data_IF_285355958758
#
_entry.id   IF_285355958758
#
_cell.length_a   1.000
_cell.length_b   1.000
_cell.length_c   1.000
_cell.angle_alpha   90.00
_cell.angle_beta   90.00
_cell.angle_gamma   90.00
#
_symmetry.space_group_name_H-M   'P 1'
#
loop_
_entity.id
_entity.type
_entity.pdbx_description
1 polymer ?
#
# COMPACT_ATOMS: atom_id res chain seq x y z
N UNK A 1 5.18 -13.22 -3.91
CA UNK A 1 4.74 -12.67 -2.41
C UNK A 1 5.17 -12.88 -1.17
N UNK A 2 5.88 -13.57 -0.98
CA UNK A 2 6.99 -12.96 0.22
C UNK A 2 7.39 -10.83 -0.17
N UNK A 3 7.78 -10.65 -0.55
CA UNK A 3 8.02 -9.26 -1.17
C UNK A 3 6.79 -8.37 -0.81
N UNK A 4 5.20 -9.07 -0.77
CA UNK A 4 4.61 -8.18 -0.34
C UNK A 4 4.15 -8.35 1.13
N UNK A 5 4.77 -9.45 1.69
CA UNK A 5 4.25 -9.40 3.39
C UNK A 5 5.32 -8.48 4.09
N UNK A 6 6.20 -8.84 3.55
CA UNK A 6 7.74 -7.78 3.82
C UNK A 6 7.36 -6.13 3.58
N UNK A 7 6.58 -5.44 2.90
CA UNK A 7 6.16 -4.47 2.68
C UNK A 7 5.25 -4.12 3.21
N UNK A 8 4.03 -5.07 3.53
CA UNK A 8 3.17 -4.99 4.17
C UNK A 8 3.39 -5.02 5.93
N UNK A 9 4.38 -4.99 6.21
CA UNK A 9 4.78 -5.55 7.67
C UNK A 9 5.55 -3.70 7.61
N UNK A 10 6.32 -3.11 7.05
CA UNK A 10 7.22 -2.30 7.01
C UNK A 10 6.37 -1.16 7.15
N UNK A 11 5.37 -1.19 6.06
CA UNK A 11 4.37 -0.03 5.99
C UNK A 11 3.42 0.38 7.15
N UNK A 12 2.97 -1.14 7.95
CA UNK A 12 2.42 -1.45 8.91
C UNK A 12 3.10 -0.56 9.83
N UNK A 13 4.54 -0.73 10.25
CA UNK A 13 5.28 -0.26 11.07
C UNK A 13 5.25 1.16 11.34
N UNK A 14 5.56 1.42 10.24
CA UNK A 14 6.16 2.92 9.50
C UNK A 14 4.63 3.84 9.73
N UNK A 15 3.47 3.51 9.79
CA UNK A 15 2.60 3.82 10.54
C UNK A 15 1.28 3.96 9.54
N UNK A 16 1.47 3.48 8.29
CA UNK A 16 0.80 3.75 7.15
C UNK A 16 -0.69 2.64 7.14
N UNK A 17 -1.90 3.40 7.11
CA UNK A 17 -2.83 1.97 7.11
C UNK A 17 -2.24 0.87 5.75
N UNK A 18 -2.73 -0.70 6.70
CA UNK A 18 -2.40 -1.91 5.92
C UNK A 18 -3.18 -1.99 4.86
N UNK A 19 -4.85 -1.25 4.57
CA UNK A 19 -5.60 -1.55 3.28
C UNK A 19 -5.27 -0.94 2.26
N UNK A 20 -4.16 0.65 2.34
CA UNK A 20 -3.75 1.21 1.12
C UNK A 20 -2.61 -0.03 0.41
N UNK A 21 -2.41 -0.98 0.75
CA UNK A 21 -2.25 -2.02 0.20
C UNK A 21 -2.64 -2.64 -0.88
N UNK A 22 -4.17 -2.43 -0.54
CA UNK A 22 -4.93 -3.55 -1.89
C UNK A 22 -5.31 -2.37 -2.49
N UNK A 23 -5.58 -1.54 -1.62
CA UNK A 23 -6.19 0.00 -2.68
C UNK A 23 -4.75 -0.13 -4.28
N UNK A 24 -3.51 0.17 -3.78
CA UNK A 24 -2.72 0.63 -4.73
C UNK A 24 -2.86 -1.13 -5.66
N UNK A 25 -3.12 -2.25 -5.63
CA UNK A 25 -3.18 -3.13 -6.37
C UNK A 25 -3.92 -3.11 -6.73
N UNK A 26 -5.41 -2.88 -6.29
CA UNK A 26 -6.65 -2.40 -7.20
C UNK A 26 -6.22 -1.63 -8.45
N UNK A 27 -5.65 -0.25 -8.35
CA UNK A 27 -5.29 0.58 -9.11
C UNK A 27 -4.74 -0.20 -9.69
N UNK A 28 -3.47 -0.89 -9.31
CA UNK A 28 -2.49 -1.43 -10.90
C UNK A 28 -2.96 -2.53 -11.59
N UNK A 29 -4.15 -3.64 -11.50
CA UNK A 29 -4.94 -4.16 -11.62
C UNK A 29 -6.09 -3.90 -13.25
N UNK A 30 -6.76 -2.75 -12.44
CA UNK A 30 -7.47 -1.86 -13.22
C UNK A 30 -6.79 -1.02 -14.40
N UNK A 31 -5.52 -0.45 -14.17
CA UNK A 31 -4.68 -0.23 -15.00
C UNK A 31 -4.36 -0.95 -16.39
N UNK A 32 -3.95 -2.03 -15.72
CA UNK A 32 -3.84 -3.19 -16.38
C UNK A 32 -4.85 -3.81 -17.35
N UNK A 33 -6.29 -3.78 -17.05
CA UNK A 33 -7.09 -4.13 -17.53
C UNK A 33 -7.61 -3.26 -18.39
N UNK A 34 -7.36 -1.73 -18.70
CA UNK A 34 -8.04 -0.65 -19.73
C UNK A 34 -6.29 -0.88 -20.75
N UNK A 35 -5.14 -0.92 -20.14
CA UNK A 35 -4.63 -0.75 -21.63
C UNK A 35 -4.41 -2.30 -22.46
N UNK A 36 -5.32 -3.05 -21.79
CA UNK A 36 -5.10 -4.27 -22.47
C UNK A 36 -6.49 -3.74 -23.47
N UNK A 37 -7.56 -3.51 -22.99
CA UNK A 37 -8.60 -3.37 -23.70
C UNK A 37 -9.00 -1.88 -24.50
N UNK A 38 -8.18 -0.93 -24.35
CA UNK A 38 -7.42 0.49 -25.44
C UNK A 38 -6.77 -0.06 -26.59
N UNK A 39 -6.24 -1.56 -26.87
CA UNK A 39 -5.76 -1.79 -28.31
C UNK A 39 -4.44 -1.17 -27.93
N UNK A 40 -4.03 -0.21 -27.17
CA UNK A 40 -2.37 0.27 -26.73
C UNK A 40 -1.43 -0.61 -27.59
N UNK A 41 -0.46 -0.13 -28.46
CA UNK A 41 0.95 -1.35 -28.81
C UNK A 41 1.68 -1.48 -27.16
N UNK A 42 1.45 0.00 -26.67
CA UNK A 42 2.53 -0.44 -25.14
C UNK A 42 1.82 -0.98 -24.46
N UNK A 43 2.23 -1.74 -23.63
CA UNK A 43 1.63 -2.50 -22.56
C UNK A 43 1.40 -1.92 -21.15
N UNK A 44 0.66 -2.23 -20.27
CA UNK A 44 1.40 -1.33 -19.01
C UNK A 44 2.70 -2.01 -18.37
N UNK A 45 3.22 -3.13 -18.78
CA UNK A 45 4.06 -4.21 -18.32
C UNK A 45 5.48 -3.02 -18.88
N UNK A 46 5.11 -2.55 -19.94
CA UNK A 46 6.48 -1.98 -20.63
C UNK A 46 6.27 -0.19 -20.14
N UNK A 47 5.27 0.47 -19.92
CA UNK A 47 4.93 2.06 -19.03
C UNK A 47 5.60 1.60 -17.66
N UNK A 48 5.20 0.45 -17.14
CA UNK A 48 5.88 0.34 -15.54
C UNK A 48 6.96 -0.70 -15.48
N UNK A 49 7.72 -1.24 -15.66
CA UNK A 49 8.83 -1.78 -15.61
C UNK A 49 8.89 -2.90 -14.15
N UNK A 50 8.15 -2.01 -13.64
CA UNK A 50 7.76 -2.82 -11.92
C UNK A 50 7.09 -4.33 -12.16
N UNK A 51 5.89 -4.02 -13.02
CA UNK A 51 5.08 -5.02 -13.09
C UNK A 51 5.63 -6.61 -13.84
N UNK A 52 7.02 -6.04 -14.62
CA UNK A 52 7.72 -7.47 -15.15
C UNK A 52 7.85 -8.42 -14.54
N UNK A 53 8.26 -8.22 -13.13
CA UNK A 53 8.91 -8.67 -11.80
C UNK A 53 7.78 -9.21 -10.89
N UNK A 54 6.65 -7.91 -11.13
CA UNK A 54 5.62 -7.97 -9.96
C UNK A 54 4.13 -7.57 -10.45
N UNK A 55 3.36 -9.31 -11.33
CA UNK A 55 1.78 -8.64 -11.31
C UNK A 55 1.40 -8.78 -10.83
N UNK A 56 0.07 -8.10 -11.17
CA UNK A 56 -0.94 -7.65 -10.56
C UNK A 56 -2.11 -8.83 -10.07
N UNK A 57 -1.83 -9.81 -9.91
CA UNK A 57 -2.93 -11.42 -9.59
C UNK A 57 -3.92 -10.92 -8.38
N UNK A 58 -4.83 -11.48 -8.70
CA UNK A 58 -5.98 -11.48 -7.71
C UNK A 58 -5.63 -12.71 -6.60
N UNK A 59 -4.84 -13.67 -6.60
CA UNK A 59 -3.74 -14.21 -5.76
C UNK A 59 -3.24 -13.64 -5.21
N UNK A 60 -2.64 -12.44 -5.47
CA UNK A 60 -1.64 -11.47 -4.55
C UNK A 60 -2.55 -11.14 -3.79
N UNK A 61 -3.44 -10.58 -3.95
CA UNK A 61 -4.69 -9.37 -3.08
C UNK A 61 -5.41 -10.10 -1.99
N UNK A 62 -5.51 -11.52 -2.09
CA UNK A 62 -6.00 -12.33 -1.42
C UNK A 62 -4.80 -13.06 -0.27
N UNK A 63 -3.69 -13.09 -1.09
CA UNK A 63 -2.39 -13.07 0.44
C UNK A 63 -2.46 -11.96 1.51
N UNK A 64 -2.84 -10.67 0.94
CA UNK A 64 -2.56 -9.58 1.24
C UNK A 64 -3.71 -9.64 2.37
N UNK A 65 -4.76 -9.73 1.89
CA UNK A 65 -6.12 -9.41 2.33
C UNK A 65 -6.08 -11.00 4.05
N UNK A 66 -5.32 -11.87 3.87
CA UNK A 66 -5.06 -13.12 4.60
C UNK A 66 -3.87 -12.24 6.20
N UNK A 67 -3.41 -11.29 5.46
CA UNK A 67 -2.41 -10.98 6.46
C UNK A 67 -2.65 -9.34 6.85
N UNK A 68 -3.76 -9.03 6.59
CA UNK A 68 -4.19 -7.58 6.72
C UNK A 68 -4.44 -8.00 8.70
N UNK A 69 -5.00 -8.70 9.05
CA UNK A 69 -5.18 -8.93 10.54
C UNK A 69 -4.20 -8.54 11.59
N UNK A 70 -2.58 -9.03 11.02
CA UNK A 70 -1.58 -9.08 11.84
C UNK A 70 -0.84 -7.50 11.43
N UNK A 71 -0.93 -7.17 10.09
CA UNK A 71 -0.53 -6.29 9.30
C UNK A 71 -1.29 -4.65 10.58
N UNK A 72 -2.47 -4.97 10.68
CA UNK A 72 -3.39 -4.20 11.86
C UNK A 72 -3.06 -3.69 13.27
N UNK A 73 -2.32 -4.78 13.69
CA UNK A 73 -2.10 -5.16 14.98
C UNK A 73 -0.91 -4.21 14.85
N UNK A 74 0.40 -4.26 13.83
CA UNK A 74 1.46 -3.43 13.59
C UNK A 74 1.09 -2.21 13.58
N UNK A 75 0.35 -1.77 12.63
CA UNK A 75 -0.19 -0.38 12.42
C UNK A 75 -0.82 0.57 13.94
N UNK A 76 -1.48 -0.33 14.50
CA UNK A 76 -2.20 0.11 15.94
C UNK A 76 -1.18 0.62 17.01
N UNK A 77 0.05 -0.70 16.85
CA UNK A 77 1.54 -0.55 17.75
C UNK A 77 2.58 0.12 17.49
N UNK A 78 2.32 1.31 16.30
CA UNK A 78 3.26 1.85 15.43
C UNK A 78 3.10 3.60 16.14
N UNK A 79 4.49 3.07 16.76
CA UNK A 79 4.57 4.80 17.35
C UNK A 79 4.23 5.91 16.49
N UNK A 80 4.61 5.86 14.86
CA UNK A 80 4.42 6.58 14.10
C UNK A 80 2.97 6.48 13.60
N UNK A 81 2.08 6.11 14.03
CA UNK A 81 0.69 6.22 14.30
C UNK A 81 0.11 7.89 14.39
N UNK A 82 -0.13 8.43 13.02
CA UNK A 82 -0.49 10.11 13.15
C UNK A 82 -1.35 10.11 14.70
N UNK A 83 -2.60 9.39 15.20
CA UNK A 83 -3.38 9.63 16.27
C UNK A 83 -2.27 9.02 17.68
N UNK A 84 -0.84 9.19 17.66
CA UNK A 84 -0.50 9.04 18.99
C UNK A 84 0.57 10.30 18.73
N UNK A 85 0.87 11.47 18.01
CA UNK A 85 1.75 12.34 17.94
C UNK A 85 0.19 13.51 18.56
N UNK A 86 0.94 13.96 20.03
CA UNK A 86 0.10 15.15 20.83
C UNK A 86 0.05 16.59 19.76
N UNK A 87 -1.00 17.71 19.91
CA UNK A 87 -0.06 18.22 18.80
C UNK A 87 0.93 19.09 19.13
N UNK A 88 1.52 19.74 18.62
CA UNK A 88 2.49 20.88 18.79
C UNK A 88 2.09 21.88 19.93
N UNK A 89 2.86 21.82 20.93
CA UNK A 89 2.80 22.73 22.52
C UNK A 89 2.02 24.84 21.51
N UNK A 90 1.20 24.37 22.02
CA UNK A 90 0.79 25.76 21.54
C UNK A 90 2.09 26.72 22.08
N UNK A 91 2.57 27.29 21.00
CA UNK A 91 4.09 28.20 21.77
C UNK A 91 2.96 29.70 22.17
N UNK A 92 2.96 29.82 23.61
CA UNK A 92 2.42 31.37 24.08
C UNK A 92 2.87 31.98 23.61
N UNK A 93 1.92 32.82 22.69
CA UNK A 93 2.00 34.60 22.37
C UNK A 93 1.53 35.10 23.40
N UNK A 94 2.92 35.68 24.09
CA UNK A 94 3.40 36.63 25.14
C UNK A 94 2.88 37.58 24.50
N UNK A 95 2.07 38.49 25.65
CA UNK A 95 1.17 40.09 25.60
C UNK A 95 2.62 41.13 25.25
#
# INVERSE_FOLDING_TARGET
MEADAVGLRFMSMAGYHPNSMLDLWDIMALVEEEAAASGEPISITDRVPFLKTHPTSLQRQKNIDALLPKAMKMYNDSPFRRSSRSPPKEVASNP
#
